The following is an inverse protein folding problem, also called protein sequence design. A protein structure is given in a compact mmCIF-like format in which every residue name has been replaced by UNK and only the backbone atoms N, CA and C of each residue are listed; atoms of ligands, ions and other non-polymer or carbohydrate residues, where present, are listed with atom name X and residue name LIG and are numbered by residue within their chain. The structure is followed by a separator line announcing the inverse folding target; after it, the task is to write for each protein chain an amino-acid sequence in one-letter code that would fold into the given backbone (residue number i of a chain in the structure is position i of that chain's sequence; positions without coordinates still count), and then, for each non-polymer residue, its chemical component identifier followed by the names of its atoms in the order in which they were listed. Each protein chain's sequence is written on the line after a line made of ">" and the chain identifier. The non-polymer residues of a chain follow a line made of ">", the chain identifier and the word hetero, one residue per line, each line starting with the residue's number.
data_IF_913363873363
#
_entry.id   IF_913363873363
#
_cell.length_a   1.000
_cell.length_b   1.000
_cell.length_c   1.000
_cell.angle_alpha   90.00
_cell.angle_beta   90.00
_cell.angle_gamma   90.00
#
_symmetry.space_group_name_H-M   'P 1'
#
loop_
_entity.id
_entity.type
_entity.pdbx_description
1 polymer ?
#
# COMPACT_ATOMS: atom_id res chain seq x y z
N UNK A 1 6.07 -19.20 37.38
CA UNK A 1 7.51 -20.28 37.36
C UNK A 1 6.69 -21.22 39.02
N UNK A 2 7.00 -22.07 38.75
CA UNK A 2 7.04 -22.95 39.71
C UNK A 2 7.69 -23.39 41.04
N UNK A 3 7.11 -23.27 42.31
CA UNK A 3 7.71 -23.16 43.39
C UNK A 3 7.96 -24.23 43.96
N UNK A 4 8.97 -24.66 45.11
CA UNK A 4 9.10 -25.97 45.79
C UNK A 4 8.36 -25.53 46.97
N UNK A 5 8.15 -26.37 47.52
CA UNK A 5 7.53 -25.58 49.11
C UNK A 5 8.89 -25.96 50.49
N UNK A 6 8.40 -24.86 50.93
CA UNK A 6 9.76 -24.90 52.07
C UNK A 6 8.82 -25.68 53.25
N UNK A 7 9.60 -26.64 54.06
CA UNK A 7 9.57 -27.35 54.79
C UNK A 7 9.12 -27.02 56.42
N UNK A 8 9.74 -25.62 56.50
CA UNK A 8 10.40 -24.71 57.65
C UNK A 8 8.87 -23.42 57.43
N UNK A 9 8.14 -24.00 56.87
CA UNK A 9 6.69 -22.99 56.60
C UNK A 9 5.21 -23.76 57.17
N UNK A 10 4.55 -22.93 57.52
CA UNK A 10 3.32 -23.04 57.66
C UNK A 10 2.77 -23.44 56.49
N UNK A 11 2.05 -24.92 56.14
CA UNK A 11 1.28 -24.88 55.26
C UNK A 11 -0.02 -26.34 55.11
N UNK A 12 -0.78 -25.31 54.49
CA UNK A 12 -2.17 -26.08 54.44
C UNK A 12 -2.11 -26.34 53.33
N UNK A 13 -3.23 -28.02 53.20
CA UNK A 13 -4.07 -28.42 52.28
C UNK A 13 -5.12 -28.08 52.10
N UNK A 14 -5.68 -27.37 50.97
CA UNK A 14 -6.72 -26.88 50.54
C UNK A 14 -7.39 -27.41 49.08
N UNK A 15 -8.57 -28.55 49.11
CA UNK A 15 -9.41 -28.78 48.20
C UNK A 15 -9.67 -27.09 47.37
N UNK A 16 -9.26 -27.13 46.19
CA UNK A 16 -9.69 -25.61 45.60
C UNK A 16 -10.65 -26.17 44.21
N UNK A 17 -11.60 -25.35 44.28
CA UNK A 17 -12.52 -25.70 43.05
C UNK A 17 -11.85 -25.33 41.44
N UNK A 18 -12.20 -26.28 40.74
CA UNK A 18 -11.72 -26.07 39.26
C UNK A 18 -12.11 -25.11 38.64
N UNK A 19 -13.26 -24.87 39.16
CA UNK A 19 -13.83 -23.66 38.18
C UNK A 19 -13.63 -21.72 38.50
N UNK A 20 -12.90 -22.31 39.97
CA UNK A 20 -12.53 -20.85 40.45
C UNK A 20 -11.31 -20.31 40.30
N UNK A 21 -10.65 -21.62 39.86
CA UNK A 21 -9.03 -21.50 39.57
C UNK A 21 -9.06 -22.68 38.90
N UNK A 22 -8.85 -22.54 37.42
CA UNK A 22 -8.49 -23.17 36.47
C UNK A 22 -6.90 -22.97 35.99
N UNK A 23 -6.09 -22.07 36.31
CA UNK A 23 -4.69 -22.25 36.59
C UNK A 23 -3.85 -23.18 37.46
N UNK A 24 -4.74 -23.76 38.81
CA UNK A 24 -4.23 -24.64 39.55
C UNK A 24 -4.81 -25.97 39.76
N UNK A 25 -5.16 -26.51 38.31
CA UNK A 25 -5.93 -27.72 37.93
C UNK A 25 -4.77 -28.39 37.40
N UNK A 26 -3.66 -28.04 37.06
CA UNK A 26 -2.75 -28.91 36.88
C UNK A 26 -2.20 -29.58 38.06
N UNK A 27 -2.74 -29.97 39.47
CA UNK A 27 -2.20 -29.96 40.26
C UNK A 27 -3.53 -30.47 41.39
N UNK A 28 -3.20 -32.07 41.75
CA UNK A 28 -4.05 -32.59 42.11
C UNK A 28 -4.38 -32.48 43.80
N UNK A 29 -3.94 -32.11 44.49
CA UNK A 29 -2.84 -31.42 45.67
C UNK A 29 -2.50 -30.06 46.05
N UNK A 30 -3.44 -28.98 46.27
CA UNK A 30 -2.77 -28.15 46.16
C UNK A 30 -2.24 -27.19 47.97
N UNK A 31 -0.57 -27.29 47.98
CA UNK A 31 -0.07 -27.19 49.16
C UNK A 31 0.05 -25.49 48.79
N UNK A 32 -0.34 -24.67 50.14
CA UNK A 32 -0.75 -23.29 50.16
C UNK A 32 0.05 -23.24 51.17
N UNK A 33 1.37 -21.91 50.99
CA UNK A 33 2.14 -21.90 51.84
C UNK A 33 2.32 -20.30 52.89
N UNK A 34 1.85 -20.33 53.56
CA UNK A 34 1.88 -19.30 54.79
C UNK A 34 3.00 -18.14 54.76
N UNK A 35 3.43 -16.91 53.67
CA UNK A 35 4.34 -15.98 53.85
C UNK A 35 3.84 -14.88 54.65
N UNK A 36 3.31 -14.80 55.44
CA UNK A 36 3.16 -13.83 56.78
C UNK A 36 3.70 -13.81 58.31
N UNK A 37 4.46 -12.72 58.39
CA UNK A 37 5.21 -13.27 59.57
C UNK A 37 4.12 -13.10 60.54
N UNK A 38 3.02 -12.70 60.68
CA UNK A 38 1.67 -12.62 61.65
C UNK A 38 1.53 -13.89 61.87
N UNK A 39 1.91 -15.28 61.00
CA UNK A 39 1.19 -16.21 61.54
C UNK A 39 2.04 -16.97 62.16
N UNK A 40 1.87 -17.68 63.26
CA UNK A 40 2.15 -17.95 64.55
C UNK A 40 1.70 -19.63 64.96
N UNK A 41 2.38 -20.84 65.37
CA UNK A 41 1.67 -21.70 65.99
C UNK A 41 0.35 -21.66 66.81
N UNK A 42 0.21 -20.50 67.37
CA UNK A 42 -1.34 -20.48 68.24
C UNK A 42 -2.35 -20.32 67.28
N UNK A 43 -1.91 -19.66 65.95
CA UNK A 43 -2.72 -19.65 64.85
C UNK A 43 -3.12 -20.94 63.90
N UNK A 44 -1.92 -21.56 63.75
CA UNK A 44 -2.23 -22.54 63.22
C UNK A 44 -2.82 -24.31 63.71
N UNK A 45 -2.85 -24.28 65.21
CA UNK A 45 -3.10 -25.15 65.81
C UNK A 45 -4.65 -24.71 66.06
N UNK A 46 -5.55 -23.52 65.80
CA UNK A 46 -6.44 -23.11 66.06
C UNK A 46 -7.44 -23.96 65.42
N UNK A 47 -9.04 -24.52 65.44
CA UNK A 47 -9.61 -24.80 65.25
C UNK A 47 -10.45 -23.81 64.73
N UNK A 48 -10.43 -23.81 63.23
CA UNK A 48 -11.09 -22.76 62.12
C UNK A 48 -12.41 -23.26 61.65
N UNK A 49 -13.52 -22.60 61.38
CA UNK A 49 -14.75 -23.33 61.31
C UNK A 49 -15.64 -22.67 59.74
N UNK A 50 -14.66 -22.08 58.55
CA UNK A 50 -14.73 -21.87 57.87
C UNK A 50 -13.03 -21.20 57.13
N UNK A 51 -12.66 -21.42 55.86
CA UNK A 51 -11.24 -21.57 55.42
C UNK A 51 -11.69 -21.38 54.15
N UNK A 52 -11.54 -20.16 53.38
CA UNK A 52 -11.86 -19.89 51.69
C UNK A 52 -10.03 -19.15 51.39
N UNK A 53 -10.37 -19.19 50.14
CA UNK A 53 -9.06 -18.48 49.15
C UNK A 53 -9.43 -18.22 48.18
N UNK A 54 -8.92 -16.83 48.17
CA UNK A 54 -9.48 -15.56 47.11
C UNK A 54 -8.26 -15.19 46.07
N UNK A 55 -8.31 -14.83 44.45
CA UNK A 55 -7.41 -14.62 44.32
C UNK A 55 -6.71 -12.76 44.31
N UNK A 56 -5.46 -12.54 44.41
CA UNK A 56 -4.96 -11.26 44.65
C UNK A 56 -4.56 -10.68 43.01
N UNK A 57 -5.38 -9.98 42.43
CA UNK A 57 -5.52 -9.52 40.76
C UNK A 57 -3.76 -8.86 40.46
N UNK A 58 -2.50 -9.67 41.52
CA UNK A 58 -1.65 -9.49 40.85
C UNK A 58 -0.70 -10.80 41.45
N UNK A 59 0.27 -11.14 40.39
CA UNK A 59 0.92 -12.06 40.59
C UNK A 59 1.15 -13.77 41.30
N UNK A 60 -0.46 -13.92 40.70
CA UNK A 60 -0.41 -15.84 41.55
C UNK A 60 -0.25 -15.62 43.07
N UNK A 61 -0.35 -14.68 43.65
CA UNK A 61 -0.70 -14.58 45.65
C UNK A 61 -1.79 -14.80 45.54
N UNK A 62 -2.43 -15.65 46.64
CA UNK A 62 -3.55 -15.77 46.91
C UNK A 62 -3.79 -15.46 48.38
N UNK A 63 -5.32 -15.27 49.00
CA UNK A 63 -5.56 -14.64 50.08
C UNK A 63 -6.20 -16.09 50.87
N UNK A 64 -5.87 -16.07 51.52
CA UNK A 64 -6.66 -17.37 52.41
C UNK A 64 -7.04 -16.41 53.87
N UNK A 65 -8.33 -16.82 54.00
CA UNK A 65 -9.18 -16.26 54.92
C UNK A 65 -9.96 -17.11 55.94
N UNK A 66 -9.36 -17.34 57.20
CA UNK A 66 -9.63 -18.31 58.22
C UNK A 66 -10.83 -17.33 59.08
N UNK A 67 -11.72 -18.00 59.42
CA UNK A 67 -13.46 -17.62 59.91
C UNK A 67 -13.04 -18.73 61.00
N UNK A 68 -13.52 -17.99 62.81
CA UNK A 68 -14.42 -18.72 64.02
C UNK A 68 -15.49 -17.75 64.10
N UNK A 69 -15.95 -18.28 65.67
CA UNK A 69 -16.81 -17.45 66.26
C UNK A 69 -16.27 -16.13 66.60
N UNK A 70 -15.10 -16.13 66.63
CA UNK A 70 -14.23 -14.74 67.80
C UNK A 70 -13.66 -13.92 66.95
N UNK A 71 -12.82 -14.88 65.54
CA UNK A 71 -12.35 -13.52 64.54
C UNK A 71 -12.24 -14.21 63.19
N UNK A 72 -12.23 -13.64 62.46
CA UNK A 72 -11.24 -13.34 61.13
C UNK A 72 -9.83 -12.84 60.60
N UNK A 73 -9.15 -13.91 60.34
CA UNK A 73 -7.77 -13.23 60.31
C UNK A 73 -7.62 -13.63 58.72
N UNK A 74 -6.86 -12.88 57.88
CA UNK A 74 -6.37 -12.85 56.76
C UNK A 74 -4.80 -12.64 56.28
N UNK A 75 -4.46 -14.00 55.22
CA UNK A 75 -2.71 -14.10 55.40
C UNK A 75 -2.43 -14.20 53.76
N UNK A 76 -0.99 -14.05 53.06
CA UNK A 76 -0.88 -14.04 51.51
C UNK A 76 -0.34 -15.26 52.14
N UNK A 77 -0.70 -15.66 51.33
CA UNK A 77 -0.36 -17.76 50.31
C UNK A 77 0.16 -17.28 49.25
N UNK A 78 0.72 -18.64 48.91
CA UNK A 78 1.40 -19.21 46.78
C UNK A 78 1.68 -20.33 47.62
N UNK A 79 0.76 -20.97 46.21
CA UNK A 79 0.89 -22.11 45.79
C UNK A 79 2.18 -23.08 45.39
N UNK A 80 2.86 -24.44 46.23
CA UNK A 80 3.81 -24.79 46.29
C UNK A 80 3.77 -26.01 45.70
N UNK A 81 4.58 -27.16 45.03
CA UNK A 81 4.64 -28.51 44.91
C UNK A 81 5.87 -28.91 45.72
N UNK A 82 5.13 -29.99 45.84
CA UNK A 82 5.81 -30.93 46.59
C UNK A 82 7.22 -31.48 45.60
N UNK A 83 8.13 -32.02 46.16
CA UNK A 83 9.19 -32.46 45.52
C UNK A 83 9.37 -32.84 44.26
N UNK A 84 8.52 -34.22 44.11
CA UNK A 84 8.58 -34.65 42.68
C UNK A 84 7.89 -33.99 42.17
N UNK A 85 6.75 -32.99 42.02
CA UNK A 85 6.09 -32.41 41.30
C UNK A 85 6.73 -31.17 40.56
N UNK A 86 7.72 -30.41 41.87
CA UNK A 86 8.14 -29.74 41.53
C UNK A 86 9.45 -30.11 40.23
N UNK A 87 10.19 -30.92 40.87
CA UNK A 87 11.10 -31.29 39.59
C UNK A 87 10.39 -31.75 38.15
N UNK A 88 9.57 -32.10 38.23
CA UNK A 88 8.19 -32.70 36.76
C UNK A 88 8.33 -30.65 36.32
N UNK A 89 7.28 -30.13 36.68
CA UNK A 89 7.04 -28.85 36.40
C UNK A 89 8.15 -28.00 35.98
N UNK A 90 9.31 -28.10 37.10
CA UNK A 90 10.21 -26.98 36.29
C UNK A 90 11.28 -27.80 35.25
N UNK A 91 11.08 -28.95 34.98
CA UNK A 91 11.46 -29.24 33.49
C UNK A 91 10.89 -29.04 32.87
N UNK A 92 9.53 -29.13 32.70
CA UNK A 92 9.01 -28.39 31.57
C UNK A 92 8.86 -27.00 31.47
N UNK A 93 8.56 -26.56 32.46
CA UNK A 93 9.00 -25.02 32.47
C UNK A 93 10.31 -24.54 31.82
N UNK A 94 11.41 -25.02 32.08
CA UNK A 94 12.39 -24.73 31.72
C UNK A 94 12.92 -25.22 30.28
N UNK A 95 12.53 -26.36 29.35
CA UNK A 95 12.02 -26.92 28.68
C UNK A 95 11.30 -25.62 27.58
N UNK A 96 10.03 -25.14 28.07
CA UNK A 96 9.36 -24.62 27.17
C UNK A 96 9.88 -22.87 27.21
N UNK A 97 10.34 -22.31 27.94
CA UNK A 97 11.45 -21.24 28.64
C UNK A 97 12.54 -21.03 27.66
N UNK A 98 13.18 -22.26 27.26
CA UNK A 98 14.12 -22.10 26.57
C UNK A 98 14.13 -22.38 24.80
N UNK A 99 12.63 -22.49 24.45
CA UNK A 99 11.97 -22.69 23.08
C UNK A 99 11.43 -20.89 23.16
N UNK A 100 10.76 -20.39 24.30
CA UNK A 100 10.70 -19.42 24.06
C UNK A 100 11.69 -18.15 23.72
N UNK A 101 12.82 -18.41 24.40
CA UNK A 101 13.75 -17.84 24.15
C UNK A 101 14.38 -17.97 22.54
N UNK A 102 15.08 -18.71 21.94
CA UNK A 102 15.15 -19.14 20.55
C UNK A 102 14.11 -18.60 19.54
N UNK A 103 12.69 -18.94 20.03
CA UNK A 103 12.18 -18.27 18.95
C UNK A 103 11.67 -16.64 18.93
N UNK A 104 12.37 -16.22 19.92
CA UNK A 104 12.32 -14.29 20.22
C UNK A 104 13.42 -14.20 19.66
N UNK A 105 14.47 -14.76 19.46
CA UNK A 105 15.78 -14.91 18.91
C UNK A 105 15.50 -15.44 17.29
N UNK A 106 14.88 -15.53 16.59
CA UNK A 106 14.78 -15.98 15.08
C UNK A 106 13.50 -14.95 15.26
N UNK A 107 12.67 -14.38 15.75
CA UNK A 107 11.73 -13.01 15.39
C UNK A 107 12.37 -11.46 15.17
N UNK A 108 13.34 -11.55 16.26
CA UNK A 108 14.91 -10.54 16.17
C UNK A 108 15.43 -10.58 14.99
N UNK A 109 15.96 -11.57 14.77
CA UNK A 109 16.87 -11.86 13.10
C UNK A 109 15.87 -11.52 12.01
N UNK A 110 14.33 -11.72 12.25
CA UNK A 110 13.74 -11.21 10.88
C UNK A 110 13.34 -9.96 11.32
N UNK A 111 12.87 -9.50 12.17
CA UNK A 111 12.57 -7.75 12.38
C UNK A 111 13.55 -7.42 11.84
N UNK A 112 15.33 -7.24 12.41
CA UNK A 112 16.29 -6.65 11.45
C UNK A 112 16.76 -6.75 10.15
N UNK A 113 15.90 -7.84 9.60
CA UNK A 113 16.38 -8.53 8.28
C UNK A 113 15.42 -7.68 6.93
N UNK A 114 14.13 -7.49 7.77
CA UNK A 114 12.87 -6.95 7.30
C UNK A 114 13.05 -5.12 7.48
N UNK A 115 13.87 -4.47 8.22
CA UNK A 115 14.03 -2.97 8.74
C UNK A 115 15.44 -2.86 7.13
N UNK A 116 16.28 -3.60 6.82
CA UNK A 116 17.47 -3.62 6.29
C UNK A 116 15.99 -3.58 4.90
N UNK A 117 15.84 -4.54 4.39
CA UNK A 117 15.31 -4.45 3.20
C UNK A 117 14.54 -3.51 2.73
N UNK A 118 13.98 -2.87 4.20
CA UNK A 118 12.97 -1.88 4.02
C UNK A 118 14.07 -0.42 3.31
N UNK A 119 14.71 0.00 3.95
CA UNK A 119 15.70 0.50 4.08
C UNK A 119 16.35 0.44 2.57
N UNK A 120 16.72 -0.60 2.37
CA UNK A 120 16.85 -0.34 0.61
C UNK A 120 16.50 -0.70 0.04
N UNK A 121 15.11 -0.73 -0.04
CA UNK A 121 14.04 -0.40 -1.09
C UNK A 121 13.68 0.77 -0.95
N UNK A 122 13.34 1.87 -0.26
CA UNK A 122 13.13 3.48 0.17
C UNK A 122 14.71 4.00 -0.39
N UNK A 123 15.63 3.88 -0.33
CA UNK A 123 16.62 4.16 -1.04
C UNK A 123 16.89 3.72 -2.11
N UNK A 124 16.42 2.82 -3.01
CA UNK A 124 15.94 2.50 -4.57
C UNK A 124 15.04 3.27 -4.65
N UNK A 125 13.79 3.56 -4.29
CA UNK A 125 12.97 4.70 -4.63
C UNK A 125 12.94 5.62 -5.09
N UNK A 126 13.98 6.66 -4.20
CA UNK A 126 14.60 7.83 -4.15
C UNK A 126 15.53 7.73 -4.92
N UNK A 127 16.37 6.90 -5.52
CA UNK A 127 17.52 6.84 -6.64
C UNK A 127 16.04 6.79 -7.83
N UNK A 128 15.49 6.26 -7.82
CA UNK A 128 14.22 6.25 -9.09
C UNK A 128 13.71 7.35 -9.45
N UNK A 129 12.97 7.83 -8.56
CA UNK A 129 12.91 9.37 -8.24
C UNK A 129 13.74 10.13 -9.07
N UNK A 130 14.91 10.66 -8.63
CA UNK A 130 15.67 11.20 -8.72
C UNK A 130 16.46 10.89 -10.18
N UNK A 131 16.68 10.05 -10.27
CA UNK A 131 16.54 9.40 -11.84
C UNK A 131 15.36 10.03 -12.67
N UNK A 132 13.75 9.86 -12.24
CA UNK A 132 13.21 10.58 -13.45
C UNK A 132 13.16 11.58 -13.39
N UNK A 133 13.51 12.46 -12.89
CA UNK A 133 13.52 14.12 -12.41
C UNK A 133 14.64 14.29 -13.37
N UNK A 134 15.93 13.83 -13.59
CA UNK A 134 16.93 13.95 -14.29
C UNK A 134 16.75 13.78 -15.80
N UNK A 135 15.79 12.53 -15.99
CA UNK A 135 15.37 11.95 -17.35
C UNK A 135 14.53 13.08 -17.63
N UNK A 136 13.52 13.53 -16.86
CA UNK A 136 12.25 14.82 -17.15
C UNK A 136 13.09 16.42 -17.35
N UNK A 137 13.64 16.48 -16.64
CA UNK A 137 14.43 17.75 -16.83
C UNK A 137 15.63 17.81 -18.29
N UNK A 138 15.85 16.43 -18.14
CA UNK A 138 16.54 16.37 -19.81
C UNK A 138 15.96 16.56 -20.94
N UNK A 139 14.55 15.88 -20.95
CA UNK A 139 13.73 15.87 -22.12
C UNK A 139 13.02 17.28 -21.74
N UNK A 140 12.92 18.24 -21.27
CA UNK A 140 12.41 19.65 -21.27
C UNK A 140 13.58 19.96 -21.66
N UNK A 141 14.83 20.56 -21.07
CA UNK A 141 15.80 20.96 -22.37
C UNK A 141 16.11 20.42 -23.76
N UNK A 142 16.50 19.13 -23.92
CA UNK A 142 16.19 18.57 -25.13
C UNK A 142 15.33 19.62 -26.15
N UNK A 143 13.51 19.59 -25.73
CA UNK A 143 12.45 19.67 -26.38
C UNK A 143 12.80 21.30 -26.26
N UNK A 144 13.38 22.17 -25.64
CA UNK A 144 13.14 23.54 -25.60
C UNK A 144 14.65 23.80 -26.37
N UNK A 145 15.92 22.73 -26.41
CA UNK A 145 16.34 23.03 -27.44
C UNK A 145 16.20 22.85 -28.91
N UNK A 146 15.28 21.92 -28.77
CA UNK A 146 14.60 21.24 -30.67
C UNK A 146 13.80 22.36 -31.10
N UNK A 147 13.28 22.96 -30.02
CA UNK A 147 12.35 24.29 -30.09
C UNK A 147 12.92 24.96 -30.41
N UNK A 148 13.85 26.08 -30.06
CA UNK A 148 15.13 26.99 -30.79
C UNK A 148 15.28 26.72 -31.73
N UNK A 149 16.40 25.31 -31.52
CA UNK A 149 16.83 24.85 -33.20
C UNK A 149 15.88 25.09 -34.29
N UNK A 150 14.51 24.33 -34.19
CA UNK A 150 13.60 24.46 -35.27
C UNK A 150 13.13 25.81 -35.57
N UNK A 151 13.34 27.05 -34.11
CA UNK A 151 12.64 28.48 -34.89
C UNK A 151 14.05 29.19 -35.93
N UNK A 152 14.81 28.36 -35.88
CA UNK A 152 16.44 28.98 -36.55
C UNK A 152 16.69 27.73 -37.46
N UNK A 153 15.78 26.93 -37.84
CA UNK A 153 15.83 25.89 -39.27
C UNK A 153 14.84 25.20 -39.72
N UNK A 154 14.75 25.16 -41.20
CA UNK A 154 13.26 25.34 -41.80
C UNK A 154 13.17 23.63 -41.47
N UNK A 155 13.44 22.78 -41.15
CA UNK A 155 12.78 21.31 -40.66
C UNK A 155 12.89 21.22 -39.26
N UNK A 156 11.77 20.30 -39.42
CA UNK A 156 11.21 20.14 -37.67
C UNK A 156 11.58 18.23 -37.73
N UNK A 157 12.11 17.45 -37.20
CA UNK A 157 12.10 16.22 -36.36
C UNK A 157 11.37 15.89 -35.35
N UNK A 158 10.65 14.81 -35.54
CA UNK A 158 9.83 14.70 -33.65
C UNK A 158 10.62 13.40 -33.87
N UNK A 159 10.74 12.68 -32.70
CA UNK A 159 11.24 11.46 -32.60
C UNK A 159 10.36 10.30 -31.42
N UNK A 160 9.33 9.95 -32.03
CA UNK A 160 8.38 9.31 -31.30
C UNK A 160 8.98 8.44 -30.93
N UNK A 161 9.16 7.68 -29.42
CA UNK A 161 9.70 6.69 -29.09
C UNK A 161 8.74 5.09 -29.98
N UNK A 162 9.38 4.25 -29.85
CA UNK A 162 8.86 2.97 -30.42
C UNK A 162 8.32 3.09 -32.14
N UNK A 163 8.00 4.17 -32.57
CA UNK A 163 7.05 4.61 -33.86
C UNK A 163 7.81 4.81 -35.08
N UNK A 164 9.00 4.93 -34.47
CA UNK A 164 10.48 5.01 -35.74
C UNK A 164 10.36 6.40 -35.75
N UNK A 165 11.68 7.22 -37.15
CA UNK A 165 11.82 8.11 -37.11
C UNK A 165 10.78 8.92 -38.28
N UNK A 166 9.85 9.72 -37.71
CA UNK A 166 9.00 10.37 -38.80
C UNK A 166 9.75 11.69 -39.33
N UNK A 167 10.30 11.73 -40.44
CA UNK A 167 11.31 13.16 -41.17
C UNK A 167 10.02 13.86 -41.73
N UNK A 168 10.08 15.04 -41.87
CA UNK A 168 8.75 16.17 -41.92
C UNK A 168 9.89 16.75 -43.23
N UNK A 169 10.12 16.51 -44.05
CA UNK A 169 11.05 16.84 -44.95
C UNK A 169 10.69 18.12 -45.45
N UNK A 170 9.49 18.38 -45.80
CA UNK A 170 8.55 20.14 -45.55
C UNK A 170 7.81 20.99 -45.02
N UNK A 171 8.20 22.26 -43.96
CA UNK A 171 7.26 22.73 -42.90
C UNK A 171 6.12 22.84 -44.11
N UNK A 172 5.03 22.50 -44.58
CA UNK A 172 4.16 22.65 -45.20
C UNK A 172 3.40 23.73 -44.15
N UNK A 173 3.09 25.18 -44.85
CA UNK A 173 1.98 25.92 -43.62
C UNK A 173 0.55 25.22 -43.98
N UNK A 174 0.17 25.67 -42.55
CA UNK A 174 -1.42 25.03 -41.99
C UNK A 174 -1.97 25.39 -43.30
N UNK A 175 -2.84 23.65 -43.44
CA UNK A 175 -3.35 23.07 -44.63
C UNK A 175 -3.69 24.04 -45.53
N UNK A 176 -3.37 24.84 -46.79
CA UNK A 176 -3.71 26.63 -47.12
C UNK A 176 -5.23 26.34 -47.90
N UNK A 177 -4.44 24.95 -48.84
CA UNK A 177 -6.33 24.80 -49.67
C UNK A 177 -7.13 23.63 -48.69
N UNK A 178 -7.48 24.05 -47.70
CA UNK A 178 -8.40 22.85 -46.48
C UNK A 178 -9.27 23.66 -46.45
N UNK A 179 -10.74 22.96 -45.78
CA UNK A 179 -11.64 23.33 -45.61
C UNK A 179 -11.77 24.26 -43.62
N UNK A 180 -12.15 26.08 -43.55
CA UNK A 180 -11.71 26.13 -42.57
C UNK A 180 -13.26 25.83 -41.95
N UNK A 181 -12.98 25.19 -40.39
CA UNK A 181 -14.07 24.89 -39.29
C UNK A 181 -13.53 25.30 -37.90
N UNK A 182 -14.09 26.66 -37.51
CA UNK A 182 -13.76 27.35 -36.26
C UNK A 182 -14.05 25.59 -35.29
N UNK A 183 -12.67 25.44 -34.89
CA UNK A 183 -12.78 24.26 -33.70
C UNK A 183 -13.08 24.15 -32.20
N UNK A 184 -13.61 23.31 -31.44
CA UNK A 184 -13.52 23.01 -30.00
C UNK A 184 -13.22 21.64 -30.22
N UNK A 185 -11.63 21.55 -29.25
CA UNK A 185 -11.81 20.30 -28.68
C UNK A 185 -12.06 19.66 -27.15
N UNK A 186 -12.12 18.98 -27.18
CA UNK A 186 -12.69 18.31 -25.54
C UNK A 186 -12.49 17.23 -25.37
N UNK A 187 -12.53 16.66 -24.02
CA UNK A 187 -12.49 14.92 -23.85
C UNK A 187 -13.76 14.59 -23.91
N UNK A 188 -14.23 13.15 -24.72
CA UNK A 188 -15.26 12.98 -24.64
C UNK A 188 -16.25 12.69 -23.10
N UNK A 189 -17.15 12.83 -22.34
CA UNK A 189 -17.76 12.57 -21.55
C UNK A 189 -17.24 13.54 -20.16
N UNK A 190 -16.09 14.62 -20.93
CA UNK A 190 -15.64 15.48 -19.94
C UNK A 190 -16.02 16.94 -20.29
N UNK A 191 -15.79 17.90 -19.81
CA UNK A 191 -15.78 19.07 -19.96
C UNK A 191 -14.29 19.96 -20.59
N UNK A 192 -13.44 19.16 -20.13
CA UNK A 192 -11.79 19.87 -20.12
C UNK A 192 -11.70 20.11 -21.89
N UNK A 193 -11.41 21.52 -22.09
CA UNK A 193 -10.82 21.76 -23.28
C UNK A 193 -9.58 21.20 -23.23
N UNK A 194 -8.94 20.36 -24.55
CA UNK A 194 -7.81 19.64 -25.16
C UNK A 194 -6.52 21.49 -25.36
N UNK A 195 -5.83 21.51 -25.00
CA UNK A 195 -4.70 22.40 -25.11
C UNK A 195 -3.68 22.54 -26.63
N UNK A 196 -3.75 21.23 -27.08
CA UNK A 196 -2.99 21.02 -28.56
C UNK A 196 -4.26 19.71 -29.21
N UNK A 197 -3.75 19.75 -30.32
CA UNK A 197 -4.40 18.44 -31.53
C UNK A 197 -3.83 18.75 -32.46
N UNK A 198 -3.19 17.30 -32.98
CA UNK A 198 -2.38 16.87 -33.92
C UNK A 198 -3.31 16.25 -35.27
N UNK A 199 -3.15 16.86 -36.19
CA UNK A 199 -4.15 16.59 -37.40
C UNK A 199 -3.02 15.78 -38.11
N UNK A 200 -3.25 14.66 -38.50
CA UNK A 200 -2.08 13.65 -39.48
C UNK A 200 -3.11 13.34 -40.79
N UNK A 201 -2.86 13.80 -41.78
CA UNK A 201 -3.00 13.54 -43.00
C UNK A 201 -2.21 11.86 -43.76
N UNK A 202 -2.80 10.70 -43.27
CA UNK A 202 -2.00 9.15 -43.33
C UNK A 202 -2.00 9.20 -44.74
N UNK A 203 -2.58 9.77 -45.53
CA UNK A 203 -2.18 9.33 -47.31
C UNK A 203 -1.04 10.18 -47.54
N UNK A 204 -0.59 11.03 -47.19
CA UNK A 204 0.23 12.00 -47.72
C UNK A 204 1.62 12.19 -46.19
N UNK A 205 1.23 11.38 -45.65
CA UNK A 205 1.95 11.61 -44.07
C UNK A 205 2.50 12.99 -43.56
N UNK A 206 1.19 13.66 -43.63
CA UNK A 206 1.83 15.37 -43.29
C UNK A 206 0.97 15.50 -41.68
N UNK A 207 1.62 16.32 -41.31
CA UNK A 207 1.36 16.59 -40.07
C UNK A 207 1.07 18.40 -39.63
N UNK A 208 -0.14 18.65 -39.20
CA UNK A 208 -0.24 19.37 -38.47
C UNK A 208 -0.90 19.63 -37.03
N UNK A 209 -0.05 20.30 -36.19
CA UNK A 209 -0.29 21.03 -35.01
C UNK A 209 -1.14 22.53 -34.80
N UNK A 210 -2.08 22.16 -33.56
CA UNK A 210 -2.94 22.99 -33.63
C UNK A 210 -3.50 22.92 -32.31
N UNK A 211 -2.61 24.46 -31.77
CA UNK A 211 -2.73 25.17 -30.23
C UNK A 211 -3.95 25.65 -30.19
N UNK A 212 -4.27 25.44 -28.61
CA UNK A 212 -6.08 26.07 -28.48
C UNK A 212 -6.03 27.25 -29.15
N UNK A 213 -5.37 28.44 -29.44
CA UNK A 213 -5.40 29.90 -29.75
C UNK A 213 -5.76 29.52 -31.55
N UNK A 214 -5.42 28.58 -32.38
CA UNK A 214 -5.29 28.42 -33.50
C UNK A 214 -6.65 27.75 -33.83
N UNK A 215 -7.42 26.89 -33.03
CA UNK A 215 -8.66 26.20 -33.20
C UNK A 215 -9.44 26.76 -34.26
N UNK A 216 -9.64 28.09 -34.32
CA UNK A 216 -10.49 28.80 -34.63
C UNK A 216 -10.08 28.95 -36.17
N UNK A 217 -9.08 29.01 -36.32
CA UNK A 217 -8.39 28.53 -37.92
C UNK A 217 -8.27 27.23 -37.90
N UNK A 218 -8.83 26.29 -37.35
CA UNK A 218 -8.48 24.23 -37.99
C UNK A 218 -9.19 24.68 -39.72
N UNK A 219 -8.15 23.38 -39.78
CA UNK A 219 -8.41 22.92 -41.34
C UNK A 219 -7.91 21.52 -41.82
N UNK A 220 -8.86 21.05 -42.72
CA UNK A 220 -8.32 20.18 -42.70
C UNK A 220 -8.81 20.10 -44.26
N UNK A 221 -8.15 19.08 -45.18
CA UNK A 221 -8.21 18.49 -46.50
C UNK A 221 -9.93 17.40 -46.19
N UNK A 222 -10.78 18.04 -47.21
CA UNK A 222 -12.00 17.12 -47.47
C UNK A 222 -11.62 15.81 -48.28
N UNK A 223 -12.41 14.73 -48.11
CA UNK A 223 -11.70 13.21 -48.86
C UNK A 223 -11.17 12.94 -48.53
N UNK A 224 -9.44 12.83 -47.33
CA UNK A 224 -8.35 12.46 -47.26
C UNK A 224 -8.95 11.68 -45.85
N UNK A 225 -7.77 10.45 -45.63
CA UNK A 225 -8.09 10.04 -44.72
C UNK A 225 -7.38 10.52 -43.47
N UNK A 226 -7.74 11.41 -42.35
CA UNK A 226 -7.00 12.19 -41.40
C UNK A 226 -7.49 11.45 -40.11
N UNK A 227 -6.56 11.16 -39.57
CA UNK A 227 -6.24 10.83 -37.97
C UNK A 227 -5.85 12.41 -36.90
N UNK A 228 -6.88 12.42 -36.00
CA UNK A 228 -7.21 13.66 -35.14
C UNK A 228 -6.60 13.05 -33.58
N UNK A 229 -5.91 13.71 -33.03
CA UNK A 229 -5.09 13.08 -31.99
C UNK A 229 -4.92 14.12 -31.07
N UNK A 230 -4.52 13.40 -29.55
CA UNK A 230 -4.05 14.84 -28.90
C UNK A 230 -3.02 13.97 -27.51
N UNK A 231 -2.08 14.79 -27.15
CA UNK A 231 -1.62 14.11 -25.46
C UNK A 231 -1.83 14.74 -24.67
N UNK A 232 -2.38 14.45 -23.37
CA UNK A 232 -3.06 14.90 -22.35
C UNK A 232 -1.87 15.76 -21.38
N UNK A 233 -1.74 16.24 -20.35
CA UNK A 233 -1.15 16.38 -19.44
C UNK A 233 -0.42 15.28 -18.91
N UNK A 234 -1.24 14.28 -18.27
CA UNK A 234 -0.48 13.59 -17.80
C UNK A 234 -0.37 12.23 -18.47
N UNK A 235 -0.08 12.24 -20.25
CA UNK A 235 0.67 11.44 -20.78
C UNK A 235 -0.21 10.64 -21.16
N UNK A 236 -1.28 10.58 -21.30
CA UNK A 236 -2.45 10.28 -22.01
C UNK A 236 -2.72 10.15 -23.44
N UNK A 237 -3.02 9.26 -24.54
CA UNK A 237 -3.67 9.41 -25.78
C UNK A 237 -5.12 10.13 -25.86
N UNK A 238 -5.29 10.82 -26.58
CA UNK A 238 -7.12 10.99 -26.45
C UNK A 238 -6.94 11.27 -28.10
N UNK A 239 -7.89 10.70 -28.61
CA UNK A 239 -8.65 10.55 -30.49
C UNK A 239 -9.78 10.98 -30.95
N UNK A 240 -10.08 11.55 -31.81
CA UNK A 240 -11.37 11.78 -32.33
C UNK A 240 -11.72 10.52 -32.90
N UNK A 241 -12.34 10.20 -33.37
CA UNK A 241 -12.86 8.74 -34.21
C UNK A 241 -14.23 8.41 -35.02
N UNK A 242 -14.98 9.80 -34.71
CA UNK A 242 -15.67 10.05 -35.71
C UNK A 242 -15.01 10.81 -37.25
N UNK A 243 -16.03 10.20 -38.43
CA UNK A 243 -15.33 10.71 -39.81
C UNK A 243 -15.51 11.97 -40.11
N UNK A 244 -14.46 12.65 -40.22
CA UNK A 244 -14.22 14.38 -41.44
C UNK A 244 -15.02 14.06 -42.39
N UNK A 245 -16.21 14.01 -42.52
CA UNK A 245 -16.87 14.29 -43.59
C UNK A 245 -17.63 15.38 -44.05
N UNK A 246 -17.95 15.86 -44.88
CA UNK A 246 -18.80 16.94 -45.08
C UNK A 246 -19.96 16.99 -45.12
N UNK A 247 -20.88 15.50 -44.80
CA UNK A 247 -21.93 15.96 -44.40
C UNK A 247 -22.31 16.03 -43.17
N UNK A 248 -21.27 16.08 -42.23
CA UNK A 248 -21.44 16.45 -40.98
C UNK A 248 -20.48 17.15 -40.44
N UNK A 249 -19.57 17.56 -40.90
CA UNK A 249 -18.82 19.08 -40.97
C UNK A 249 -19.06 19.87 -41.89
N UNK A 250 -20.00 21.21 -41.94
CA UNK A 250 -19.48 22.57 -42.70
C UNK A 250 -18.92 22.87 -43.06
N UNK A 251 -18.31 24.09 -43.56
CA UNK A 251 -17.70 24.75 -44.05
C UNK A 251 -18.00 26.17 -42.99
N UNK A 252 -16.69 26.98 -42.50
CA UNK A 252 -17.64 28.05 -41.72
C UNK A 252 -17.99 27.86 -40.41
N UNK A 253 -18.98 26.77 -40.50
CA UNK A 253 -19.53 26.56 -39.44
C UNK A 253 -19.06 25.95 -38.09
N UNK A 254 -18.92 26.31 -36.83
CA UNK A 254 -18.36 25.81 -35.66
C UNK A 254 -18.28 24.43 -35.32
N UNK A 255 -17.40 23.82 -35.18
CA UNK A 255 -17.67 22.02 -34.74
C UNK A 255 -17.47 22.31 -33.66
N UNK A 256 -17.61 21.23 -32.69
CA UNK A 256 -16.88 20.52 -31.59
C UNK A 256 -16.55 19.11 -31.55
N UNK A 257 -15.31 18.43 -31.57
CA UNK A 257 -14.95 17.59 -31.16
C UNK A 257 -14.94 16.93 -30.32
N UNK A 258 -15.49 15.76 -29.69
CA UNK A 258 -15.18 14.95 -28.57
C UNK A 258 -14.06 13.97 -28.88
N UNK A 259 -12.85 13.91 -27.54
CA UNK A 259 -11.67 13.67 -28.46
C UNK A 259 -11.85 12.01 -26.89
N UNK A 260 -12.15 10.73 -27.41
CA UNK A 260 -11.94 9.63 -26.71
C UNK A 260 -10.51 9.22 -26.42
N UNK A 261 -10.80 8.83 -24.66
CA UNK A 261 -9.61 8.81 -24.06
C UNK A 261 -9.09 7.28 -24.51
N UNK A 262 -7.76 6.80 -24.99
CA UNK A 262 -7.35 5.34 -25.24
C UNK A 262 -6.75 4.52 -23.71
N UNK A 263 -7.73 3.66 -23.38
CA UNK A 263 -7.11 2.51 -22.64
C UNK A 263 -6.44 1.55 -23.15
N UNK A 264 -5.71 1.44 -24.38
CA UNK A 264 -4.81 0.86 -25.06
C UNK A 264 -3.41 0.88 -24.19
N UNK A 265 -2.95 -0.24 -23.67
CA UNK A 265 -1.82 -1.11 -22.93
C UNK A 265 -0.98 -1.60 -23.80
N UNK A 266 -0.64 -1.88 -24.69
CA UNK A 266 0.26 -1.99 -25.80
C UNK A 266 -0.20 -1.26 -26.81
N UNK A 267 0.81 -1.43 -28.20
CA UNK A 267 1.38 -0.98 -29.17
C UNK A 267 -0.03 -0.92 -30.47
N UNK A 268 -0.25 -3.09 -29.89
CA UNK A 268 -1.45 -2.91 -30.99
C UNK A 268 -2.52 -2.51 -30.26
N UNK A 269 -2.91 -2.87 -29.40
CA UNK A 269 -3.88 -1.62 -28.73
C UNK A 269 -4.53 -0.55 -29.11
N UNK A 270 -3.45 0.18 -29.16
CA UNK A 270 -3.25 1.67 -29.59
C UNK A 270 -3.18 1.93 -30.92
N UNK A 271 -2.53 1.27 -32.18
CA UNK A 271 -3.00 1.34 -33.35
C UNK A 271 -4.49 0.55 -33.62
N UNK A 272 -5.13 -0.06 -33.21
CA UNK A 272 -6.57 -0.59 -33.08
C UNK A 272 -7.25 0.45 -32.91
N UNK A 273 -7.06 0.72 -31.70
CA UNK A 273 -7.89 2.26 -30.95
C UNK A 273 -8.09 3.39 -32.10
N UNK A 274 -6.62 3.70 -32.98
CA UNK A 274 -6.42 4.42 -33.80
C UNK A 274 -7.19 4.55 -35.01
N UNK A 275 -7.51 3.21 -35.30
CA UNK A 275 -8.09 2.66 -36.81
C UNK A 275 -6.77 2.54 -37.33
N UNK A 276 -5.45 2.16 -37.25
CA UNK A 276 -4.34 1.69 -37.86
C UNK A 276 -4.61 0.62 -38.30
N UNK A 277 -5.10 -0.42 -38.33
CA UNK A 277 -5.10 -1.93 -38.38
C UNK A 277 -4.89 -2.44 -39.61
N UNK A 278 -5.50 -1.75 -40.65
CA UNK A 278 -5.06 -2.26 -42.36
C UNK A 278 -4.16 -1.44 -42.93
N UNK A 279 -3.25 -0.87 -42.57
CA UNK A 279 -2.16 0.14 -43.22
C UNK A 279 -0.47 -0.79 -42.58
N UNK A 280 -0.09 -1.45 -43.08
CA UNK A 280 0.87 -2.53 -43.26
C UNK A 280 1.10 -3.63 -44.49
#
# INVERSE_FOLDING_TARGET
>A
EPRKQNLTNYRFLLDVSPTEFPELMSFEDVIFEVKDSRFSWSIYEETWNDISVSKKHQGGRYLVTLKNTKRVEIFDVYPVLGEKDFLDAFSDYSTEMQRIEEEKKDISKRIKTNKKREKDFLAKLKRDEEHLEKVISRKRIVNQLTANLSADTPYRSVNLGELGVVNFDMAIPLPAKGIKVPAAFFIAGDSNSVLEVDLINLEDNIYYNYAQPEFKEFRYMRGRKHLLVSILPDGRIAAYRGDLSADKIKRGEPFKFGLEISDATNLDDLRDFLGLTESI
#
